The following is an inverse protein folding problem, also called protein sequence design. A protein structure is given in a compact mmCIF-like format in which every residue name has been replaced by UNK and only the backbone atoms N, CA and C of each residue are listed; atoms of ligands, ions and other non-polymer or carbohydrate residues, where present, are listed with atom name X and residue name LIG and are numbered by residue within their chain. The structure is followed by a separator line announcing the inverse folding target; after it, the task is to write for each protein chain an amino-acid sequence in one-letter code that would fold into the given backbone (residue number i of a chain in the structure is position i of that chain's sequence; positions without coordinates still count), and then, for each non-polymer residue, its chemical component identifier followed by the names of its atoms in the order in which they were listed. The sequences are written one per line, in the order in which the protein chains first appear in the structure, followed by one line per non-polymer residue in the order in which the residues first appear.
data_IF_805230927202
#
_entry.id   IF_805230927202
#
_cell.length_a   1.000
_cell.length_b   1.000
_cell.length_c   1.000
_cell.angle_alpha   90.00
_cell.angle_beta   90.00
_cell.angle_gamma   90.00
#
_symmetry.space_group_name_H-M   'P 1'
#
loop_
_entity.id
_entity.type
_entity.pdbx_description
1 polymer ?
#
# COMPACT_ATOMS: atom_id res chain seq x y z
N UNK A 1 -19.13 12.02 -3.27
CA UNK A 1 -20.23 10.60 -2.68
C UNK A 1 -21.60 11.04 -1.85
N UNK A 2 -22.32 10.40 -2.51
CA UNK A 2 -23.71 10.63 -1.51
C UNK A 2 -24.04 9.73 -0.29
N UNK A 3 -24.28 10.08 1.19
CA UNK A 3 -25.35 9.82 1.76
C UNK A 3 -25.98 10.85 1.87
N UNK A 4 -27.40 10.73 1.88
CA UNK A 4 -28.61 11.73 2.71
C UNK A 4 -29.07 12.86 1.58
N UNK A 5 -28.59 12.79 0.53
CA UNK A 5 -29.01 14.06 -0.28
C UNK A 5 -28.15 15.30 -0.20
N UNK A 6 -27.04 15.44 0.26
CA UNK A 6 -26.23 16.28 0.40
C UNK A 6 -24.19 15.73 -0.34
N UNK A 7 -24.19 16.45 -1.23
CA UNK A 7 -22.83 15.97 -1.49
C UNK A 7 -21.67 16.56 -0.62
N UNK A 8 -20.81 15.45 0.24
CA UNK A 8 -20.03 15.77 1.18
C UNK A 8 -18.56 16.34 0.18
N UNK A 9 -18.49 18.06 0.57
CA UNK A 9 -17.76 18.54 -0.21
C UNK A 9 -16.65 19.18 1.13
N UNK A 10 -15.30 18.63 1.22
CA UNK A 10 -14.59 19.42 2.18
C UNK A 10 -14.28 20.29 1.43
N UNK A 11 -13.82 21.67 2.47
CA UNK A 11 -13.68 22.82 1.90
C UNK A 11 -12.32 22.75 2.27
N UNK A 12 -11.27 24.03 1.13
CA UNK A 12 -10.19 23.89 1.64
C UNK A 12 -9.80 24.38 2.78
N UNK A 13 -8.10 23.43 3.07
CA UNK A 13 -8.00 23.56 4.51
C UNK A 13 -8.40 22.12 5.37
N UNK A 14 -9.30 21.25 4.67
CA UNK A 14 -9.98 20.25 5.16
C UNK A 14 -8.60 19.44 5.41
N UNK A 15 -8.63 18.48 6.53
CA UNK A 15 -7.58 17.35 6.26
C UNK A 15 -8.41 16.28 6.38
N UNK A 16 -8.33 15.28 6.06
CA UNK A 16 -9.17 13.97 5.88
C UNK A 16 -8.10 12.55 5.69
N UNK A 17 -8.52 11.54 6.12
CA UNK A 17 -7.96 10.19 6.07
C UNK A 17 -8.88 9.35 5.35
N UNK A 18 -8.40 8.91 3.97
CA UNK A 18 -8.86 7.86 3.45
C UNK A 18 -8.83 5.91 4.24
N UNK A 19 -9.50 5.52 4.28
CA UNK A 19 -9.69 3.97 4.54
C UNK A 19 -9.85 3.45 3.50
N UNK A 20 -9.44 2.64 2.49
CA UNK A 20 -9.36 1.46 1.66
C UNK A 20 -9.71 0.54 2.25
N UNK A 21 -10.88 -0.19 3.05
CA UNK A 21 -10.50 -1.48 3.74
C UNK A 21 -11.04 -2.52 2.36
N UNK A 22 -10.54 -3.03 1.98
CA UNK A 22 -10.19 -4.36 0.80
C UNK A 22 -10.89 -5.33 1.38
N UNK A 23 -10.58 -6.78 0.72
CA UNK A 23 -10.92 -7.96 0.99
C UNK A 23 -9.75 -8.83 1.37
N UNK A 24 -7.95 -8.11 0.80
CA UNK A 24 -7.13 -9.04 0.98
C UNK A 24 -6.33 -7.60 2.25
N UNK A 25 -6.35 -6.41 1.74
CA UNK A 25 -5.50 -5.10 2.02
C UNK A 25 -6.56 -4.43 3.01
N UNK A 26 -5.50 -3.42 3.91
CA UNK A 26 -6.41 -2.84 4.30
C UNK A 26 -5.41 -0.98 3.86
N UNK A 27 -5.82 -0.23 3.02
CA UNK A 27 -4.68 0.78 2.54
C UNK A 27 -5.30 2.13 2.89
N UNK A 28 -3.99 2.95 3.53
CA UNK A 28 -4.68 4.45 4.57
C UNK A 28 -3.36 5.54 3.92
N UNK A 29 -4.13 6.60 3.34
CA UNK A 29 -3.68 7.74 3.12
C UNK A 29 -4.43 9.01 3.84
N UNK A 30 -3.58 10.31 4.07
CA UNK A 30 -3.97 11.24 4.36
C UNK A 30 -3.87 12.34 3.28
N UNK A 31 -5.03 13.17 3.13
CA UNK A 31 -5.00 13.95 2.17
C UNK A 31 -5.37 15.50 2.52
N UNK A 32 -4.64 16.75 2.40
CA UNK A 32 -5.11 18.26 2.62
C UNK A 32 -6.17 18.72 0.83
N UNK A 33 -6.97 19.35 0.91
CA UNK A 33 -7.91 19.72 0.12
C UNK A 33 -7.30 21.30 0.13
N UNK A 34 -6.59 21.63 -0.99
CA UNK A 34 -6.06 22.86 -1.71
C UNK A 34 -7.09 23.91 -1.41
N UNK A 35 -6.88 24.93 -1.51
CA UNK A 35 -7.50 26.32 -2.05
C UNK A 35 -8.41 26.32 -3.45
N UNK A 36 -7.28 25.60 -4.85
CA UNK A 36 -7.88 25.10 -5.98
C UNK A 36 -8.56 23.97 -6.29
N UNK A 37 -9.09 23.45 -4.79
CA UNK A 37 -9.96 22.16 -4.93
C UNK A 37 -8.95 20.33 -5.05
N UNK A 38 -7.33 20.82 -5.29
CA UNK A 38 -6.90 19.76 -5.59
C UNK A 38 -6.44 18.96 -4.30
N UNK A 39 -5.84 18.20 -4.34
CA UNK A 39 -5.37 17.19 -3.28
C UNK A 39 -3.70 17.50 -2.98
N UNK A 40 -3.45 17.03 -2.10
CA UNK A 40 -2.35 16.78 -1.32
C UNK A 40 -2.34 15.91 -0.31
N UNK A 41 -1.43 14.57 -0.81
CA UNK A 41 -0.77 13.90 0.08
C UNK A 41 -0.31 14.67 1.41
N UNK A 42 -0.75 14.13 2.63
CA UNK A 42 0.27 14.80 3.68
C UNK A 42 1.18 14.16 4.44
N UNK A 43 0.97 12.45 4.17
CA UNK A 43 1.38 11.21 4.88
C UNK A 43 2.23 10.41 4.06
N UNK A 44 3.06 9.82 4.44
CA UNK A 44 3.11 8.33 3.06
C UNK A 44 2.03 7.62 3.14
N UNK A 45 1.58 6.92 2.18
CA UNK A 45 0.65 5.74 2.18
C UNK A 45 1.24 4.82 2.90
N UNK A 46 0.13 3.95 3.79
CA UNK A 46 0.53 3.15 4.84
C UNK A 46 -0.68 2.12 4.45
N UNK A 47 -0.13 0.25 4.97
CA UNK A 47 -1.16 -0.33 4.98
C UNK A 47 -0.74 -1.56 5.49
N UNK A 48 -1.59 -2.85 5.37
CA UNK A 48 -1.63 -4.18 5.86
C UNK A 48 -2.58 -5.10 5.26
N UNK A 49 -2.28 -6.51 5.37
CA UNK A 49 -3.30 -7.55 5.35
C UNK A 49 -4.50 -7.85 6.30
N UNK A 50 -5.03 -6.76 6.51
CA UNK A 50 -6.04 -6.81 7.69
C UNK A 50 -7.60 -6.98 6.79
N UNK A 51 -7.66 -7.08 5.75
CA UNK A 51 -8.95 -6.93 5.01
C UNK A 51 -9.98 -7.64 5.80
N UNK A 52 -11.05 -8.09 4.80
CA UNK A 52 -12.01 -9.22 5.09
C UNK A 52 -11.82 -10.08 5.13
N UNK A 53 -10.73 -10.76 4.25
CA UNK A 53 -10.03 -12.27 3.83
C UNK A 53 -9.50 -12.85 5.25
N UNK A 54 -9.36 -11.80 6.78
CA UNK A 54 -8.74 -11.68 7.51
C UNK A 54 -9.63 -12.77 8.58
N UNK A 55 -10.73 -12.18 8.28
CA UNK A 55 -12.11 -13.03 8.99
C UNK A 55 -12.65 -14.03 8.58
N UNK A 56 -12.35 -13.99 7.26
CA UNK A 56 -12.16 -15.61 6.43
C UNK A 56 -11.35 -16.44 6.94
N UNK A 57 -10.39 -16.17 6.85
CA UNK A 57 -9.27 -17.08 7.54
C UNK A 57 -9.28 -17.11 9.18
N UNK A 58 -10.11 -16.55 10.15
CA UNK A 58 -10.64 -16.72 11.49
C UNK A 58 -11.91 -17.93 11.20
N UNK A 59 -12.66 -17.91 10.26
CA UNK A 59 -13.80 -18.48 10.62
C UNK A 59 -13.09 -20.15 10.10
N UNK A 60 -11.97 -20.14 9.11
CA UNK A 60 -11.12 -21.14 8.32
C UNK A 60 -10.72 -21.89 10.01
N UNK A 61 -10.34 -21.29 10.59
CA UNK A 61 -9.33 -21.87 11.91
C UNK A 61 -10.21 -22.30 12.94
N UNK A 62 -11.76 -21.16 13.32
CA UNK A 62 -12.37 -21.70 13.59
C UNK A 62 -13.50 -22.99 13.47
N UNK A 63 -13.40 -22.95 12.16
CA UNK A 63 -13.75 -24.88 11.57
C UNK A 63 -13.10 -25.68 11.61
N UNK A 64 -11.39 -25.38 11.47
CA UNK A 64 -10.30 -26.69 11.79
C UNK A 64 -10.13 -26.97 13.45
N UNK A 65 -10.79 -25.63 14.46
CA UNK A 65 -11.03 -26.28 15.61
C UNK A 65 -12.14 -27.28 16.14
N UNK A 66 -13.15 -27.11 15.05
CA UNK A 66 -14.26 -28.07 15.71
C UNK A 66 -14.01 -29.66 14.94
N UNK A 67 -13.49 -29.53 13.59
CA UNK A 67 -13.01 -30.85 12.65
C UNK A 67 -11.68 -31.64 13.01
N UNK A 68 -10.84 -30.50 13.33
CA UNK A 68 -8.94 -31.00 13.23
C UNK A 68 -9.17 -30.32 11.73
N UNK A 69 -7.67 -30.52 11.64
CA UNK A 69 -6.67 -29.86 10.08
C UNK A 69 -6.80 -31.38 9.19
N UNK A 70 -6.72 -32.28 9.23
CA UNK A 70 -6.65 -33.64 8.13
C UNK A 70 -7.99 -33.39 7.68
N UNK A 71 -8.91 -33.57 8.17
CA UNK A 71 -10.15 -33.81 8.02
C UNK A 71 -10.56 -32.18 7.47
N UNK A 72 -10.31 -30.94 7.76
CA UNK A 72 -10.57 -30.09 7.06
C UNK A 72 -10.05 -30.03 5.50
N UNK A 73 -8.63 -30.41 5.25
CA UNK A 73 -7.68 -30.46 4.04
C UNK A 73 -8.05 -31.31 3.37
N UNK A 74 -8.64 -32.54 3.81
CA UNK A 74 -9.63 -33.37 2.79
C UNK A 74 -10.88 -32.86 2.38
N UNK A 75 -11.36 -32.31 3.21
CA UNK A 75 -12.51 -31.74 2.97
C UNK A 75 -12.43 -30.75 1.58
N UNK A 76 -11.43 -30.06 1.70
CA UNK A 76 -11.47 -28.56 0.82
C UNK A 76 -10.80 -29.26 -0.88
N UNK A 77 -10.04 -30.43 -0.40
CA UNK A 77 -9.74 -31.35 -1.73
C UNK A 77 -11.13 -31.92 -2.42
N UNK A 78 -11.52 -33.03 -1.61
CA UNK A 78 -12.44 -33.88 -2.54
C UNK A 78 -13.94 -33.28 -2.55
N UNK A 79 -14.37 -32.08 -1.66
CA UNK A 79 -15.58 -31.47 -1.83
C UNK A 79 -15.35 -30.05 -2.00
N UNK A 80 -14.76 -29.50 -2.77
CA UNK A 80 -14.32 -28.25 -3.45
C UNK A 80 -16.11 -27.62 -3.69
N UNK A 81 -16.81 -27.97 -4.28
CA UNK A 81 -17.96 -27.50 -4.70
C UNK A 81 -19.01 -26.93 -2.82
N UNK A 82 -19.12 -28.14 -1.77
CA UNK A 82 -19.45 -28.18 -0.70
C UNK A 82 -18.65 -26.84 -0.30
N UNK A 83 -17.77 -27.02 0.14
CA UNK A 83 -16.56 -25.97 0.63
C UNK A 83 -16.73 -24.33 0.16
N UNK A 84 -16.94 -24.15 -1.20
CA UNK A 84 -17.51 -23.23 -1.84
C UNK A 84 -19.08 -22.76 -1.05
N UNK A 85 -19.64 -23.48 -1.67
CA UNK A 85 -21.24 -23.10 -1.09
C UNK A 85 -21.66 -22.86 0.44
N UNK A 86 -20.37 -23.35 1.45
CA UNK A 86 -19.99 -22.95 2.95
C UNK A 86 -19.56 -21.68 2.72
N UNK A 87 -18.49 -21.48 2.89
CA UNK A 87 -18.00 -20.11 2.10
C UNK A 87 -18.76 -18.74 2.06
N UNK A 88 -19.63 -18.93 0.57
CA UNK A 88 -20.54 -18.06 0.31
C UNK A 88 -21.69 -17.97 1.23
N UNK A 89 -22.04 -18.88 2.30
CA UNK A 89 -22.78 -18.60 3.22
C UNK A 89 -22.46 -17.98 4.24
N UNK A 90 -21.47 -18.59 4.56
CA UNK A 90 -20.23 -17.42 5.85
C UNK A 90 -20.20 -15.82 5.12
N UNK A 91 -20.02 -15.79 3.98
CA UNK A 91 -19.65 -14.46 3.13
C UNK A 91 -20.49 -13.39 3.10
N UNK A 92 -22.20 -13.95 3.36
CA UNK A 92 -23.59 -13.33 3.51
C UNK A 92 -23.16 -12.91 5.04
N UNK A 93 -23.44 -13.89 5.96
CA UNK A 93 -23.22 -13.75 7.11
C UNK A 93 -22.41 -12.95 8.04
N UNK A 94 -21.29 -13.03 7.37
CA UNK A 94 -20.32 -11.92 7.61
C UNK A 94 -20.23 -10.61 7.98
N UNK A 95 -21.25 -10.11 6.17
CA UNK A 95 -22.00 -9.17 5.78
C UNK A 95 -23.25 -8.39 7.09
N UNK A 96 -23.99 -9.56 7.45
CA UNK A 96 -24.92 -9.19 7.96
C UNK A 96 -24.76 -9.49 9.79
N UNK A 97 -23.42 -9.63 10.10
CA UNK A 97 -23.20 -9.51 11.63
C UNK A 97 -23.33 -7.63 12.21
N UNK A 98 -23.83 -7.52 12.83
CA UNK A 98 -23.50 -6.06 13.52
C UNK A 98 -23.34 -6.51 15.24
N UNK A 99 -22.62 -4.98 15.45
CA UNK A 99 -21.89 -5.29 16.56
C UNK A 99 -23.09 -5.81 17.84
N UNK A 100 -24.60 -5.03 17.67
CA UNK A 100 -25.57 -5.12 18.61
C UNK A 100 -26.61 -6.36 18.35
N UNK A 101 -25.86 -7.44 17.52
CA UNK A 101 -26.43 -8.36 16.99
C UNK A 101 -26.25 -10.05 18.80
N UNK A 102 -27.07 -10.18 19.07
CA UNK A 102 -27.00 -11.11 20.05
C UNK A 102 -27.38 -12.59 19.80
N UNK A 103 -28.60 -12.58 18.59
CA UNK A 103 -28.60 -13.37 17.96
C UNK A 103 -27.65 -14.76 17.44
N UNK A 104 -28.19 -16.07 17.49
CA UNK A 104 -27.00 -16.80 17.15
C UNK A 104 -27.22 -17.09 15.47
N UNK A 105 -25.89 -16.64 14.87
CA UNK A 105 -25.71 -16.99 13.66
C UNK A 105 -25.72 -18.70 13.09
N UNK A 106 -26.60 -18.81 11.88
CA UNK A 106 -26.73 -19.91 11.61
C UNK A 106 -26.31 -19.97 9.97
N UNK A 107 -24.99 -21.25 10.19
CA UNK A 107 -24.28 -21.23 8.49
C UNK A 107 -24.97 -23.11 8.71
N UNK A 108 -25.01 -23.10 7.53
CA UNK A 108 -24.93 -24.94 6.74
C UNK A 108 -23.61 -25.62 6.94
N UNK A 109 -23.54 -26.39 7.76
CA UNK A 109 -22.53 -27.34 7.86
C UNK A 109 -23.02 -28.41 6.17
N UNK A 110 -22.23 -28.45 5.44
CA UNK A 110 -22.12 -29.90 4.65
C UNK A 110 -21.61 -31.16 5.32
N UNK A 111 -23.17 -32.02 4.60
CA UNK A 111 -22.93 -33.44 5.28
C UNK A 111 -21.53 -33.81 5.06
N UNK A 112 -21.05 -34.24 3.91
CA UNK A 112 -19.48 -33.88 3.16
C UNK A 112 -18.69 -33.61 3.84
N UNK A 113 -18.40 -32.62 4.92
CA UNK A 113 -17.53 -32.79 5.94
C UNK A 113 -18.02 -33.69 7.45
N UNK A 114 -19.40 -33.97 7.46
CA UNK A 114 -19.71 -34.22 8.71
C UNK A 114 -18.98 -35.92 8.62
N UNK A 115 -19.23 -36.43 7.23
CA UNK A 115 -19.05 -37.80 6.86
C UNK A 115 -17.21 -37.84 6.63
N UNK A 116 -16.87 -36.68 6.50
CA UNK A 116 -14.95 -37.27 6.33
C UNK A 116 -14.68 -36.80 8.22
N UNK A 117 -15.46 -36.24 8.73
CA UNK A 117 -14.90 -36.24 10.03
C UNK A 117 -15.30 -37.52 10.82
N UNK A 118 -16.32 -38.23 10.55
CA UNK A 118 -16.98 -39.67 10.94
C UNK A 118 -15.89 -40.43 11.04
N UNK A 119 -15.96 -40.30 9.25
CA UNK A 119 -14.73 -41.31 8.80
C UNK A 119 -13.20 -41.72 9.10
N UNK A 120 -12.85 -39.97 9.55
CA UNK A 120 -11.51 -40.17 9.86
C UNK A 120 -11.16 -40.18 11.57
N UNK A 121 -12.27 -39.60 11.93
CA UNK A 121 -12.15 -39.62 13.39
C UNK A 121 -12.85 -41.18 14.72
N UNK A 122 -14.00 -41.64 13.86
CA UNK A 122 -14.57 -42.60 14.58
C UNK A 122 -15.91 -42.20 15.46
N UNK A 123 -15.60 -40.54 15.45
CA UNK A 123 -16.90 -39.71 16.55
C UNK A 123 -17.97 -39.10 15.63
N UNK A 124 -19.30 -39.66 16.49
CA UNK A 124 -19.98 -38.63 16.07
C UNK A 124 -19.57 -36.59 15.78
N UNK A 125 -19.78 -36.29 15.21
CA UNK A 125 -19.85 -34.47 15.23
C UNK A 125 -20.28 -33.99 15.58
N UNK A 126 -21.17 -34.34 16.57
CA UNK A 126 -21.88 -33.08 17.59
C UNK A 126 -21.44 -33.56 18.59
N UNK A 127 -21.21 -34.77 19.23
CA UNK A 127 -20.58 -35.21 20.42
C UNK A 127 -18.83 -34.43 20.62
N UNK A 128 -18.36 -34.88 19.05
CA UNK A 128 -17.62 -33.98 19.34
C UNK A 128 -17.13 -32.49 19.68
N UNK A 129 -17.39 -31.50 18.86
CA UNK A 129 -17.95 -29.84 19.06
C UNK A 129 -18.45 -30.25 20.51
N UNK A 130 -19.45 -30.43 21.16
CA UNK A 130 -19.31 -30.51 22.51
C UNK A 130 -18.47 -30.85 23.44
N UNK A 131 -17.37 -31.40 22.96
CA UNK A 131 -15.66 -31.85 23.68
C UNK A 131 -15.18 -30.56 23.86
N UNK A 132 -15.43 -29.54 22.59
CA UNK A 132 -14.47 -28.32 22.43
C UNK A 132 -14.65 -27.04 23.56
N UNK A 133 -14.04 -26.57 23.06
CA UNK A 133 -14.18 -25.55 24.03
C UNK A 133 -15.23 -24.28 23.72
N UNK A 134 -15.71 -24.39 22.28
CA UNK A 134 -16.99 -24.11 22.40
C UNK A 134 -18.37 -24.59 22.76
N UNK A 135 -18.05 -25.59 23.20
CA UNK A 135 -19.49 -26.13 23.77
C UNK A 135 -21.04 -25.68 24.41
N UNK A 136 -20.42 -24.67 25.03
CA UNK A 136 -21.77 -23.72 25.17
C UNK A 136 -22.03 -22.46 24.17
N UNK A 137 -21.10 -22.13 23.41
CA UNK A 137 -21.65 -21.54 22.35
C UNK A 137 -21.91 -22.14 21.10
N UNK A 138 -21.93 -22.66 20.53
CA UNK A 138 -21.77 -23.59 19.15
C UNK A 138 -22.16 -25.16 19.28
N UNK A 139 -23.54 -25.38 18.30
CA UNK A 139 -24.02 -26.38 18.40
C UNK A 139 -24.65 -26.78 17.11
N UNK A 140 -24.72 -28.05 17.13
CA UNK A 140 -25.13 -28.49 15.41
C UNK A 140 -26.48 -29.21 15.56
N UNK A 141 -27.74 -29.03 14.66
CA UNK A 141 -28.79 -29.77 14.91
C UNK A 141 -29.07 -29.91 13.24
N UNK A 142 -29.13 -31.05 12.81
CA UNK A 142 -29.23 -31.52 11.32
C UNK A 142 -27.74 -31.22 10.78
N UNK A 143 -27.73 -30.24 9.89
CA UNK A 143 -26.55 -29.85 9.12
C UNK A 143 -26.88 -28.21 9.34
N UNK A 144 -27.57 -27.87 10.56
CA UNK A 144 -27.42 -26.00 10.60
C UNK A 144 -26.48 -26.18 11.82
N UNK A 145 -25.21 -25.53 11.62
CA UNK A 145 -23.81 -25.09 12.91
C UNK A 145 -24.65 -23.71 13.20
N UNK A 146 -25.19 -23.58 14.45
CA UNK A 146 -25.73 -22.52 15.12
C UNK A 146 -24.55 -21.98 15.93
N UNK A 147 -24.11 -20.97 15.61
CA UNK A 147 -22.94 -20.02 16.60
C UNK A 147 -23.20 -18.96 17.31
N UNK A 148 -22.94 -18.98 18.30
CA UNK A 148 -23.44 -17.12 19.48
C UNK A 148 -22.85 -16.40 18.55
N UNK A 149 -23.16 -14.88 18.91
CA UNK A 149 -22.78 -13.81 18.11
C UNK A 149 -21.16 -13.34 18.74
N UNK A 150 -21.23 -13.76 20.18
CA UNK A 150 -19.91 -13.47 20.66
C UNK A 150 -18.82 -14.01 19.59
N UNK A 151 -18.77 -15.92 19.37
CA UNK A 151 -17.68 -16.28 18.45
C UNK A 151 -17.93 -15.94 16.94
N UNK A 152 -19.14 -15.23 16.25
CA UNK A 152 -18.67 -14.86 14.92
C UNK A 152 -18.43 -13.60 15.41
N UNK A 153 -18.79 -12.82 16.32
CA UNK A 153 -17.94 -10.95 16.12
C UNK A 153 -16.55 -11.77 16.71
N UNK A 154 -15.86 -12.53 17.56
CA UNK A 154 -14.33 -12.52 18.19
C UNK A 154 -14.02 -13.22 16.50
N UNK A 155 -14.46 -13.16 15.24
CA UNK A 155 -13.89 -13.61 14.08
C UNK A 155 -13.33 -12.20 13.79
N UNK A 156 -13.45 -11.02 13.82
CA UNK A 156 -12.96 -9.81 13.52
C UNK A 156 -11.70 -9.21 13.78
N UNK A 157 -11.50 -9.84 15.33
CA UNK A 157 -10.60 -9.18 16.48
C UNK A 157 -9.51 -8.66 15.98
N UNK A 158 -9.09 -9.79 14.87
CA UNK A 158 -7.61 -9.08 14.47
C UNK A 158 -7.24 -8.02 13.80
N UNK A 159 -8.80 -8.07 12.63
CA UNK A 159 -8.87 -7.14 11.20
C UNK A 159 -8.65 -6.17 12.02
N UNK A 160 -10.04 -5.81 13.15
CA UNK A 160 -10.27 -4.49 13.86
C UNK A 160 -9.42 -3.98 14.68
N UNK A 161 -8.46 -4.76 15.33
CA UNK A 161 -7.82 -4.47 16.04
C UNK A 161 -6.36 -4.20 15.69
N UNK A 162 -5.99 -4.53 14.21
CA UNK A 162 -4.99 -4.52 13.29
C UNK A 162 -4.75 -3.05 12.97
N UNK A 163 -6.17 -2.50 12.49
CA UNK A 163 -6.78 -1.22 11.57
C UNK A 163 -6.68 -0.39 12.66
N UNK A 164 -7.66 -0.27 13.78
CA UNK A 164 -7.37 1.02 14.91
C UNK A 164 -5.91 1.21 15.36
N UNK A 165 -5.35 0.26 15.34
CA UNK A 165 -3.91 0.09 16.27
C UNK A 165 -2.79 1.30 15.34
N UNK A 166 -2.87 1.11 13.93
CA UNK A 166 -2.31 1.29 12.97
C UNK A 166 -2.83 2.75 12.90
N UNK A 167 -4.43 2.81 12.77
CA UNK A 167 -5.01 4.89 12.59
C UNK A 167 -4.49 5.27 13.93
N UNK A 168 -4.47 4.50 15.41
CA UNK A 168 -3.85 5.31 16.54
C UNK A 168 -2.44 5.20 16.40
N UNK A 169 -1.26 4.69 15.63
CA UNK A 169 -0.30 5.00 15.39
C UNK A 169 -0.13 6.26 14.20
N UNK A 170 -0.68 6.43 13.44
CA UNK A 170 -0.46 7.45 12.51
C UNK A 170 -1.06 8.68 13.12
N UNK A 171 -2.05 8.56 13.93
CA UNK A 171 -2.70 9.69 14.85
C UNK A 171 -1.71 10.57 15.97
N UNK A 172 -0.27 9.71 15.80
CA UNK A 172 0.55 10.33 17.00
C UNK A 172 1.66 11.46 15.67
N UNK A 173 1.83 11.46 14.49
CA UNK A 173 2.18 12.26 13.52
C UNK A 173 1.40 13.61 13.99
N UNK A 174 2.10 14.70 13.69
CA UNK A 174 1.36 16.36 14.06
C UNK A 174 0.60 16.35 12.80
N UNK A 175 0.69 16.15 11.92
CA UNK A 175 0.29 16.26 10.25
C UNK A 175 -0.55 15.92 10.35
N UNK A 176 -1.16 14.74 11.14
CA UNK A 176 -2.43 13.31 11.15
C UNK A 176 -3.02 13.72 11.79
N UNK A 177 -2.67 14.50 12.87
CA UNK A 177 -3.59 14.82 14.46
C UNK A 177 -4.34 15.25 13.90
N UNK A 178 -4.41 16.56 13.03
CA UNK A 178 -5.58 17.05 12.57
C UNK A 178 -6.51 17.07 11.85
N UNK A 179 -6.91 15.80 11.47
CA UNK A 179 -7.71 15.24 10.19
C UNK A 179 -8.95 15.11 11.26
N UNK A 180 -9.92 15.92 10.20
CA UNK A 180 -11.69 16.08 10.47
C UNK A 180 -12.35 14.63 10.32
N UNK A 181 -12.07 14.49 9.27
CA UNK A 181 -12.89 13.17 9.01
C UNK A 181 -12.13 11.86 8.56
N UNK A 182 -12.61 10.61 8.99
CA UNK A 182 -12.19 9.41 8.12
C UNK A 182 -13.13 9.32 6.94
N UNK A 183 -12.57 8.75 5.97
CA UNK A 183 -13.53 8.49 4.73
C UNK A 183 -13.49 6.70 4.36
N UNK A 184 -13.52 5.90 5.04
CA UNK A 184 -14.08 4.85 4.79
C UNK A 184 -14.79 3.99 3.20
N UNK A 185 -13.65 3.39 2.49
CA UNK A 185 -13.74 3.22 0.98
C UNK A 185 -13.34 1.51 1.12
N UNK A 186 -13.85 1.26 0.23
CA UNK A 186 -13.78 -0.81 0.17
C UNK A 186 -14.70 -1.64 0.38
N UNK A 187 -14.75 -2.63 -0.21
CA UNK A 187 -15.82 -3.45 0.23
C UNK A 187 -15.79 -3.86 1.79
N UNK A 188 -14.90 -4.21 2.09
CA UNK A 188 -14.56 -4.37 4.06
C UNK A 188 -15.47 -3.31 4.69
N UNK A 189 -15.50 -1.83 4.42
CA UNK A 189 -15.88 -0.48 4.69
C UNK A 189 -17.51 -0.79 5.03
N UNK A 190 -17.86 -1.48 4.30
CA UNK A 190 -19.69 -2.39 4.60
C UNK A 190 -19.50 -2.72 5.56
N UNK A 191 -18.33 -3.67 6.17
CA UNK A 191 -18.86 -3.97 7.92
C UNK A 191 -19.08 -3.54 8.89
N UNK A 192 -20.58 -3.36 9.09
CA UNK A 192 -21.18 -2.92 10.61
C UNK A 192 -19.80 -3.39 11.91
N UNK A 193 -19.48 -4.30 11.97
CA UNK A 193 -18.53 -4.17 12.90
C UNK A 193 -17.13 -3.50 12.74
N UNK A 194 -16.46 -3.48 11.51
CA UNK A 194 -15.51 -2.47 11.23
C UNK A 194 -15.99 -0.74 11.81
N UNK A 195 -16.97 -0.53 11.10
CA UNK A 195 -17.85 0.86 11.05
C UNK A 195 -17.93 1.59 12.57
N UNK A 196 -18.26 0.19 13.68
CA UNK A 196 -18.18 0.47 14.91
C UNK A 196 -17.16 0.59 15.79
N UNK A 197 -16.06 -0.22 15.00
CA UNK A 197 -15.01 -0.09 15.71
C UNK A 197 -13.85 1.24 15.50
N UNK A 198 -14.09 1.80 14.57
CA UNK A 198 -13.78 2.90 13.94
C UNK A 198 -14.49 4.13 14.80
N UNK A 199 -15.76 4.30 14.20
CA UNK A 199 -16.06 5.32 15.34
C UNK A 199 -16.14 5.36 16.36
N UNK A 200 -16.17 4.18 16.98
CA UNK A 200 -15.66 4.22 18.66
C UNK A 200 -14.01 4.57 19.33
N UNK A 201 -13.78 4.26 18.36
CA UNK A 201 -12.53 4.72 18.58
C UNK A 201 -11.63 5.86 18.58
N UNK A 202 -12.59 6.78 17.53
CA UNK A 202 -12.37 8.00 17.30
C UNK A 202 -13.74 8.87 17.08
N UNK A 203 -14.10 8.86 18.55
CA UNK A 203 -15.60 9.64 18.65
C UNK A 203 -15.69 11.21 18.38
N UNK A 204 -13.99 11.71 18.09
CA UNK A 204 -14.09 13.26 17.79
C UNK A 204 -13.43 13.63 16.19
N UNK A 205 -14.06 11.87 15.62
CA UNK A 205 -13.26 12.08 13.89
C UNK A 205 -14.61 11.78 13.72
N UNK A 206 -15.18 12.75 12.19
CA UNK A 206 -16.03 12.50 11.16
C UNK A 206 -16.19 11.29 10.69
N UNK A 207 -16.75 10.31 10.57
CA UNK A 207 -16.40 8.92 10.08
C UNK A 207 -17.39 8.93 9.18
N UNK A 208 -16.53 8.76 7.43
CA UNK A 208 -17.68 8.78 6.27
C UNK A 208 -17.73 7.71 5.60
N UNK A 209 -19.19 7.32 5.36
CA UNK A 209 -18.81 5.68 4.40
C UNK A 209 -19.84 6.51 3.46
N UNK A 210 -19.34 6.39 1.73
CA UNK A 210 -20.01 6.54 0.62
C UNK A 210 -21.29 5.31 0.52
N UNK A 211 -22.22 5.61 -0.26
CA UNK A 211 -22.46 4.41 -0.51
C UNK A 211 -22.26 3.56 -1.89
N UNK A 212 -22.39 2.22 -1.22
CA UNK A 212 -21.81 1.45 -2.59
C UNK A 212 -20.22 1.31 -2.37
N UNK A 213 -19.54 1.65 -0.91
CA UNK A 213 -18.12 1.89 -0.68
C UNK A 213 -17.30 0.80 -1.50
N UNK A 214 -17.16 -0.57 -1.61
CA UNK A 214 -17.34 -1.22 -2.52
C UNK A 214 -17.13 -1.13 -3.86
N UNK A 215 -17.74 0.12 -4.69
CA UNK A 215 -17.46 0.54 -6.25
C UNK A 215 -17.06 1.90 -6.01
N UNK A 216 -16.81 2.28 -4.67
CA UNK A 216 -16.15 3.70 -5.18
C UNK A 216 -15.12 3.56 -5.59
N UNK A 217 -13.87 2.86 -5.13
CA UNK A 217 -12.35 3.13 -5.88
C UNK A 217 -12.45 2.70 -7.50
N UNK A 218 -13.77 1.98 -7.81
CA UNK A 218 -13.45 2.09 -9.27
C UNK A 218 -14.14 3.56 -10.08
N UNK A 219 -15.09 4.17 -9.17
CA UNK A 219 -15.37 4.97 -9.50
C UNK A 219 -14.74 6.33 -9.75
N UNK A 220 -13.58 6.36 -8.92
CA UNK A 220 -12.95 7.43 -8.33
C UNK A 220 -12.18 7.11 -9.33
N UNK A 221 -11.26 5.82 -9.79
CA UNK A 221 -10.41 5.66 -10.99
C UNK A 221 -11.02 5.78 -12.27
N UNK A 222 -12.40 5.74 -12.74
CA UNK A 222 -13.47 6.33 -13.74
C UNK A 222 -13.18 7.98 -14.03
N UNK A 223 -13.17 8.52 -12.90
CA UNK A 223 -12.95 9.89 -12.81
C UNK A 223 -11.37 10.32 -12.44
N UNK A 224 -10.62 10.01 -12.07
CA UNK A 224 -9.53 10.39 -12.14
C UNK A 224 -8.58 10.22 -13.46
N UNK A 225 -8.88 8.81 -14.31
CA UNK A 225 -9.14 8.59 -16.06
C UNK A 225 -9.05 9.57 -17.07
N UNK A 226 -10.37 10.59 -15.89
CA UNK A 226 -11.05 11.72 -17.31
C UNK A 226 -10.01 13.12 -17.05
N UNK A 227 -9.55 12.74 -15.27
CA UNK A 227 -9.30 13.90 -15.21
C UNK A 227 -7.68 13.66 -14.28
N UNK A 228 -6.45 13.21 -14.63
CA UNK A 228 -5.79 13.18 -13.75
C UNK A 228 -5.11 14.40 -13.04
N UNK A 229 -5.25 15.44 -13.08
CA UNK A 229 -4.36 16.42 -12.53
C UNK A 229 -5.52 16.55 -11.61
N UNK A 230 -5.94 16.20 -10.76
CA UNK A 230 -7.08 16.33 -9.82
C UNK A 230 -6.32 15.87 -8.13
N UNK A 231 -4.95 15.26 -8.87
CA UNK A 231 -4.04 15.22 -7.57
C UNK A 231 -2.67 16.22 -8.25
N UNK A 232 -2.30 17.38 -7.24
CA UNK A 232 -1.61 17.88 -7.68
C UNK A 232 0.22 17.71 -6.41
N UNK A 233 -0.02 16.74 -5.35
CA UNK A 233 1.32 16.63 -5.16
C UNK A 233 1.20 15.49 -4.19
N UNK A 234 2.42 14.71 -4.11
CA UNK A 234 2.45 13.16 -3.46
C UNK A 234 3.64 13.01 -2.59
N UNK A 235 3.57 12.46 -1.70
CA UNK A 235 4.70 11.70 -0.79
C UNK A 235 5.29 11.23 -0.82
N UNK A 236 6.83 11.21 -1.61
CA UNK A 236 7.99 10.06 -1.64
C UNK A 236 7.94 9.14 -0.90
N UNK A 237 8.24 7.85 -1.62
CA UNK A 237 8.30 6.58 -0.37
C UNK A 237 9.37 6.42 -0.17
N UNK A 238 10.33 6.68 -1.26
CA UNK A 238 11.63 6.60 -1.22
C UNK A 238 12.50 7.65 -1.56
N UNK A 239 14.07 7.98 -1.33
CA UNK A 239 14.70 9.24 -1.80
C UNK A 239 14.84 8.40 -3.30
N UNK A 240 15.30 9.66 -4.37
CA UNK A 240 15.48 9.53 -5.69
C UNK A 240 16.92 10.06 -5.67
N UNK A 241 17.84 9.24 -6.89
CA UNK A 241 18.65 9.86 -7.21
C UNK A 241 19.13 9.12 -8.44
N UNK A 242 20.65 9.52 -8.52
CA UNK A 242 21.64 8.86 -9.74
C UNK A 242 22.96 8.79 -9.06
N UNK A 243 23.59 7.88 -9.67
CA UNK A 243 24.98 7.83 -9.42
C UNK A 243 26.15 8.72 -10.45
N UNK A 244 26.63 9.41 -9.29
CA UNK A 244 27.92 10.36 -9.79
C UNK A 244 29.22 10.10 -9.22
N UNK A 245 30.38 10.72 -9.91
CA UNK A 245 31.53 10.55 -9.67
C UNK A 245 32.14 12.51 -9.39
N UNK A 246 32.97 12.20 -8.21
CA UNK A 246 33.56 13.65 -7.90
C UNK A 246 35.19 13.55 -7.63
N UNK A 247 35.78 14.36 -7.59
CA UNK A 247 36.84 14.52 -7.03
C UNK A 247 37.05 13.80 -5.85
N UNK A 248 38.21 12.75 -5.65
CA UNK A 248 38.43 11.80 -4.18
C UNK A 248 38.80 12.47 -3.21
N UNK A 249 37.98 12.55 -2.02
CA UNK A 249 38.52 13.34 -0.71
C UNK A 249 39.08 12.02 0.20
N UNK A 250 39.91 11.89 1.07
CA UNK A 250 40.70 10.80 1.64
C UNK A 250 39.44 11.00 2.88
N UNK A 251 39.22 11.88 3.40
CA UNK A 251 38.40 12.22 4.57
C UNK A 251 37.35 11.88 4.63
N UNK A 252 36.76 12.20 3.56
CA UNK A 252 35.17 11.74 2.97
C UNK A 252 34.51 10.61 2.63
N UNK A 253 35.63 9.74 1.63
CA UNK A 253 34.91 9.06 0.95
C UNK A 253 35.61 7.67 0.80
N UNK A 254 35.16 6.16 0.85
CA UNK A 254 35.84 5.27 0.94
C UNK A 254 36.74 4.95 -0.21
N UNK A 255 38.29 4.65 0.73
CA UNK A 255 39.07 4.05 -0.80
C UNK A 255 38.88 3.08 -1.49
N UNK A 256 37.73 1.81 -1.21
CA UNK A 256 37.39 1.19 -2.25
C UNK A 256 36.24 1.76 -3.04
N UNK A 257 36.02 2.88 -3.24
CA UNK A 257 35.12 3.91 -4.10
C UNK A 257 36.53 4.14 -5.45
N UNK A 258 37.20 4.50 -4.79
CA UNK A 258 38.84 5.39 -5.71
C UNK A 258 38.52 4.67 -6.84
N UNK A 259 38.46 5.71 -8.03
CA UNK A 259 39.03 5.23 -9.49
C UNK A 259 40.01 6.23 -9.92
N UNK A 260 40.48 5.55 -10.91
CA UNK A 260 41.08 6.92 -11.90
C UNK A 260 40.78 7.70 -12.97
N UNK A 261 40.62 9.15 -12.56
CA UNK A 261 40.51 10.37 -13.59
C UNK A 261 41.60 10.69 -14.07
N UNK A 262 41.46 11.07 -15.77
CA UNK A 262 42.62 12.24 -16.41
C UNK A 262 42.47 12.89 -15.74
N UNK A 263 41.98 14.24 -14.53
CA UNK A 263 42.12 14.90 -13.76
C UNK A 263 42.93 14.55 -12.33
N UNK A 264 42.85 13.48 -11.97
CA UNK A 264 43.27 12.98 -10.72
C UNK A 264 42.11 11.90 -10.64
N UNK A 265 42.34 11.62 -9.10
CA UNK A 265 41.49 9.91 -8.53
C UNK A 265 40.29 10.76 -8.30
N UNK A 266 39.44 10.24 -8.75
CA UNK A 266 37.94 10.32 -8.30
C UNK A 266 36.77 9.31 -7.02
N UNK A 267 35.95 9.46 -6.52
CA UNK A 267 35.29 8.57 -5.94
C UNK A 267 34.25 8.48 -6.63
N UNK A 268 33.74 7.24 -7.26
CA UNK A 268 32.72 6.75 -7.93
C UNK A 268 31.43 6.28 -6.84
N UNK A 269 30.38 5.21 -7.52
CA UNK A 269 29.06 5.46 -6.85
C UNK A 269 28.14 6.47 -5.76
N UNK A 270 28.54 7.39 -6.13
CA UNK A 270 28.13 8.21 -5.06
C UNK A 270 26.44 8.70 -5.42
N UNK A 271 25.65 8.87 -4.58
CA UNK A 271 24.25 8.91 -4.15
C UNK A 271 24.19 10.74 -4.81
N UNK A 272 23.74 11.03 -6.00
CA UNK A 272 23.26 12.36 -5.85
C UNK A 272 21.34 12.50 -5.75
N UNK A 273 21.01 13.32 -4.40
CA UNK A 273 19.78 12.94 -4.33
C UNK A 273 19.22 13.93 -5.22
N UNK A 274 17.83 13.66 -5.75
CA UNK A 274 16.78 15.07 -6.19
C UNK A 274 15.99 15.22 -5.80
N UNK A 275 14.98 13.72 -4.91
CA UNK A 275 14.29 13.62 -3.70
C UNK A 275 14.65 12.91 -2.49
N UNK A 276 14.14 13.56 -1.24
CA UNK A 276 14.06 12.95 0.25
C UNK A 276 12.62 12.19 -0.24
N UNK A 277 12.61 10.67 0.80
CA UNK A 277 11.53 10.49 1.35
C UNK A 277 11.11 10.91 2.16
N UNK A 278 10.01 11.15 2.06
CA UNK A 278 9.04 12.11 2.93
C UNK A 278 8.52 13.31 2.43
N UNK A 279 9.56 13.86 1.21
CA UNK A 279 9.63 15.04 0.79
C UNK A 279 8.05 14.68 -0.37
N UNK A 280 7.64 16.07 -0.60
CA UNK A 280 6.38 16.48 -1.01
C UNK A 280 6.50 17.19 -2.29
N UNK A 281 5.95 16.19 -3.37
CA UNK A 281 6.55 17.10 -4.85
C UNK A 281 5.64 16.79 -5.59
N UNK A 282 6.07 18.33 -6.43
CA UNK A 282 4.48 18.44 -7.20
C UNK A 282 4.35 17.39 -8.98
N UNK A 283 3.22 16.98 -8.72
CA UNK A 283 3.21 16.17 -10.31
C UNK A 283 3.08 16.73 -11.15
N UNK A 284 4.04 16.36 -12.36
CA UNK A 284 4.44 17.12 -13.38
C UNK A 284 4.83 18.01 -13.60
N UNK A 285 6.15 18.57 -12.52
CA UNK A 285 6.83 19.28 -12.20
C UNK A 285 8.17 18.88 -12.50
N UNK A 286 9.45 19.37 -12.93
CA UNK A 286 10.34 19.15 -13.09
C UNK A 286 11.11 19.57 -11.81
N UNK A 287 11.91 18.31 -10.99
CA UNK A 287 13.08 18.76 -10.35
C UNK A 287 14.15 19.56 -10.31
N UNK A 288 15.12 20.06 -9.65
CA UNK A 288 15.77 21.22 -9.88
C UNK A 288 16.68 20.45 -10.76
N UNK A 289 17.20 21.04 -11.96
CA UNK A 289 18.31 20.64 -12.79
C UNK A 289 19.90 20.44 -12.31
N UNK A 290 20.27 18.95 -12.17
CA UNK A 290 21.78 18.82 -11.73
C UNK A 290 22.64 19.06 -13.19
N UNK A 291 23.60 19.73 -13.00
CA UNK A 291 24.69 19.50 -14.18
C UNK A 291 25.90 18.57 -13.76
N UNK A 292 26.02 17.70 -15.10
CA UNK A 292 27.08 16.84 -15.26
C UNK A 292 28.23 17.26 -16.08
N UNK A 293 29.37 16.92 -15.89
CA UNK A 293 30.26 16.51 -16.97
C UNK A 293 31.13 15.37 -17.21
N UNK A 294 31.39 14.54 -18.27
CA UNK A 294 32.04 13.93 -18.63
C UNK A 294 33.11 13.42 -17.69
N UNK A 295 34.19 12.18 -16.92
CA UNK A 295 34.88 11.91 -16.30
C UNK A 295 36.11 11.87 -16.99
N UNK A 296 35.81 11.31 -17.82
CA UNK A 296 37.21 11.29 -19.36
C UNK A 296 36.88 12.13 -20.20
N UNK A 297 37.90 12.89 -20.71
CA UNK A 297 38.34 13.08 -22.15
C UNK A 297 37.66 12.62 -23.34
N UNK A 298 38.26 11.11 -23.19
CA UNK A 298 37.83 10.56 -24.40
C UNK A 298 36.33 10.17 -24.58
N UNK A 299 35.48 10.06 -23.47
CA UNK A 299 34.06 9.91 -23.02
C UNK A 299 33.10 10.24 -24.40
N UNK A 300 32.28 9.11 -25.06
CA UNK A 300 31.12 9.48 -25.83
C UNK A 300 29.65 9.59 -25.35
N UNK A 301 29.64 9.37 -24.18
CA UNK A 301 28.16 9.42 -23.84
C UNK A 301 28.39 9.29 -22.28
N UNK A 302 26.94 10.02 -21.76
CA UNK A 302 26.94 9.81 -19.93
C UNK A 302 25.88 9.46 -19.30
N UNK A 303 26.03 8.29 -19.03
CA UNK A 303 25.05 7.14 -18.97
C UNK A 303 24.23 7.86 -16.78
N UNK A 304 22.99 7.86 -16.86
CA UNK A 304 22.56 7.92 -15.60
C UNK A 304 22.04 6.74 -14.86
N UNK A 305 22.47 6.21 -14.29
CA UNK A 305 21.59 5.12 -13.14
C UNK A 305 20.58 5.71 -12.22
N UNK A 306 19.36 5.55 -12.11
CA UNK A 306 18.31 5.60 -11.75
C UNK A 306 18.34 5.03 -10.67
N UNK A 307 18.29 5.27 -8.95
CA UNK A 307 18.43 4.68 -7.91
C UNK A 307 16.88 5.23 -7.17
N UNK A 308 16.46 4.13 -6.06
CA UNK A 308 15.63 4.59 -5.06
C UNK A 308 16.14 3.64 -3.95
N UNK A 309 16.25 4.70 -2.88
CA UNK A 309 16.81 4.55 -1.51
C UNK A 309 15.68 4.60 -0.47
N UNK A 310 15.65 3.54 0.55
CA UNK A 310 15.08 3.56 1.76
C UNK A 310 15.66 4.30 2.76
N UNK A 311 16.66 4.95 2.71
CA UNK A 311 17.43 5.94 3.67
C UNK A 311 17.14 7.32 3.14
N UNK A 312 17.15 8.40 4.10
CA UNK A 312 17.06 9.76 4.10
C UNK A 312 18.14 10.11 3.16
N UNK A 313 19.65 9.80 3.38
CA UNK A 313 19.96 10.94 3.16
C UNK A 313 21.55 9.30 2.38
N UNK A 314 21.31 8.62 1.73
CA UNK A 314 22.17 7.58 1.28
C UNK A 314 23.55 8.21 0.75
N UNK A 315 25.03 7.81 1.14
CA UNK A 315 25.98 8.24 0.90
C UNK A 315 26.32 7.49 -0.88
N UNK A 316 26.28 6.56 -0.88
CA UNK A 316 26.42 5.80 -1.98
C UNK A 316 24.98 5.60 -2.55
N UNK A 317 25.27 4.91 -4.04
CA UNK A 317 24.10 3.89 -4.40
C UNK A 317 24.17 2.60 -4.14
N UNK A 318 25.39 2.12 -3.63
CA UNK A 318 25.85 1.03 -3.02
C UNK A 318 25.14 0.52 -1.33
N UNK A 319 25.01 1.40 -0.93
CA UNK A 319 23.94 1.33 0.50
C UNK A 319 22.79 0.93 0.62
N UNK A 320 22.94 0.37 1.86
CA UNK A 320 21.62 -0.56 1.92
C UNK A 320 20.63 -0.16 1.64
N UNK A 321 19.38 -0.87 1.25
CA UNK A 321 18.27 -0.24 0.64
C UNK A 321 18.44 0.85 -0.68
N UNK A 322 19.05 0.89 -1.22
CA UNK A 322 19.37 1.39 -2.53
C UNK A 322 19.03 0.20 -3.60
N UNK A 323 18.44 0.62 -4.76
CA UNK A 323 17.69 -0.36 -5.57
C UNK A 323 17.47 0.46 -6.99
N UNK A 324 18.74 0.22 -7.99
CA UNK A 324 18.31 0.40 -9.46
C UNK A 324 17.36 0.30 -10.04
N UNK A 325 16.36 1.33 -10.44
CA UNK A 325 14.77 1.41 -11.19
C UNK A 325 15.32 1.64 -12.63
N UNK A 326 16.44 1.58 -13.47
CA UNK A 326 16.72 2.22 -14.64
C UNK A 326 17.96 2.50 -15.00
N UNK A 327 17.91 2.90 -16.28
CA UNK A 327 18.84 4.10 -16.55
C UNK A 327 18.43 4.94 -18.17
N UNK A 328 19.55 6.12 -18.29
CA UNK A 328 19.32 6.92 -19.64
C UNK A 328 20.93 7.35 -19.86
N UNK A 329 21.30 7.08 -21.22
CA UNK A 329 22.24 7.37 -21.59
C UNK A 329 22.21 8.57 -22.66
N UNK A 330 22.92 9.62 -22.77
CA UNK A 330 22.84 10.90 -23.31
C UNK A 330 24.44 10.62 -23.98
N UNK A 331 24.22 10.61 -25.38
CA UNK A 331 25.52 11.04 -26.30
C UNK A 331 25.85 12.08 -26.62
N UNK A 332 27.60 12.52 -26.24
CA UNK A 332 28.02 13.58 -26.12
C UNK A 332 29.09 13.55 -27.08
N UNK A 333 28.64 13.48 -28.43
CA UNK A 333 29.87 12.93 -29.66
C UNK A 333 31.07 13.70 -29.83
N UNK A 334 30.66 15.36 -29.71
CA UNK A 334 31.05 16.42 -29.97
C UNK A 334 32.28 17.02 -29.44
N UNK A 335 33.82 16.51 -29.46
CA UNK A 335 34.75 16.29 -29.11
C UNK A 335 35.67 17.22 -29.90
N UNK A 336 35.25 18.51 -30.34
CA UNK A 336 35.95 19.46 -30.79
C UNK A 336 35.59 20.37 -29.54
N UNK A 337 35.21 20.28 -28.48
CA UNK A 337 35.32 21.45 -26.93
C UNK A 337 35.39 20.76 -25.99
N UNK A 338 36.39 21.13 -25.31
CA UNK A 338 36.58 20.91 -24.06
C UNK A 338 35.86 19.90 -22.96
N UNK A 339 36.00 19.13 -22.41
CA UNK A 339 35.63 18.44 -21.29
C UNK A 339 34.19 18.92 -20.16
N UNK A 340 34.84 20.03 -19.73
CA UNK A 340 33.80 20.97 -18.67
C UNK A 340 33.12 21.73 -19.67
N UNK A 341 32.65 21.82 -20.87
CA UNK A 341 31.91 22.37 -21.72
C UNK A 341 30.83 21.39 -22.32
N UNK A 342 31.11 20.26 -22.26
CA UNK A 342 30.11 18.59 -22.37
C UNK A 342 29.44 18.20 -21.38
N UNK A 343 28.84 19.59 -21.23
CA UNK A 343 27.74 19.42 -20.05
C UNK A 343 26.32 18.67 -20.63
N UNK A 344 25.51 17.67 -19.61
CA UNK A 344 24.68 17.33 -19.61
C UNK A 344 23.79 17.68 -18.37
N UNK A 345 22.17 18.56 -18.33
CA UNK A 345 21.42 18.31 -17.12
C UNK A 345 20.67 17.42 -17.01
N UNK A 346 20.51 16.78 -16.06
CA UNK A 346 19.60 15.67 -15.79
C UNK A 346 18.70 16.45 -14.74
N UNK A 347 17.22 16.09 -14.82
CA UNK A 347 16.16 16.53 -13.97
C UNK A 347 15.03 15.07 -13.75
N UNK A 348 14.29 15.02 -12.83
CA UNK A 348 12.93 13.90 -12.83
C UNK A 348 12.10 14.87 -12.59
N UNK A 349 10.84 13.78 -13.34
CA UNK A 349 9.34 14.53 -13.06
C UNK A 349 8.63 13.80 -12.69
N UNK A 350 7.81 13.51 -11.44
CA UNK A 350 6.96 12.60 -10.88
C UNK A 350 5.43 12.79 -11.34
N UNK A 351 5.09 11.84 -12.53
CA UNK A 351 4.04 11.91 -13.58
C UNK A 351 3.05 10.81 -12.98
N UNK A 352 2.63 10.58 -11.65
CA UNK A 352 1.85 9.54 -10.86
C UNK A 352 1.95 8.28 -10.52
N UNK A 353 2.79 7.15 -11.42
CA UNK A 353 3.09 5.77 -11.17
C UNK A 353 4.27 5.65 -12.07
N UNK A 354 4.65 6.74 -12.76
CA UNK A 354 5.74 6.53 -13.56
C UNK A 354 7.15 7.94 -13.07
N UNK A 355 8.33 8.05 -13.13
CA UNK A 355 9.31 8.76 -13.44
C UNK A 355 9.88 9.01 -14.70
N UNK A 356 9.42 10.22 -15.20
CA UNK A 356 10.13 10.41 -16.66
C UNK A 356 11.44 11.33 -15.70
N UNK A 357 12.02 10.69 -16.54
CA UNK A 357 13.71 11.38 -16.58
C UNK A 357 14.12 11.92 -17.61
N UNK A 358 15.04 13.50 -17.54
CA UNK A 358 15.13 14.51 -18.75
C UNK A 358 16.77 14.86 -18.80
N UNK A 359 17.33 13.96 -19.46
CA UNK A 359 18.80 14.41 -19.66
C UNK A 359 19.02 15.31 -20.66
N UNK A 360 19.50 16.16 -21.02
CA UNK A 360 19.66 17.05 -21.57
C UNK A 360 21.31 17.92 -22.02
N UNK A 361 21.55 17.23 -23.12
CA UNK A 361 22.83 17.82 -23.78
C UNK A 361 22.81 19.30 -23.76
N UNK A 362 23.71 19.95 -22.65
CA UNK A 362 23.38 21.88 -22.46
C UNK A 362 23.70 22.44 -24.00
N UNK A 363 25.25 22.01 -24.63
CA UNK A 363 25.08 23.00 -25.89
C UNK A 363 24.19 22.51 -26.86
N UNK A 364 23.85 21.55 -27.31
CA UNK A 364 23.14 21.33 -28.45
C UNK A 364 21.93 21.00 -28.04
N UNK A 365 21.25 21.12 -27.34
CA UNK A 365 20.21 20.55 -26.50
C UNK A 365 18.98 19.48 -26.86
N UNK A 366 20.20 18.31 -27.05
CA UNK A 366 19.55 17.50 -27.83
C UNK A 366 19.20 16.39 -26.29
N UNK A 367 17.93 16.32 -26.28
CA UNK A 367 16.86 15.42 -25.16
C UNK A 367 16.94 13.74 -25.26
N UNK A 368 17.42 13.22 -24.17
CA UNK A 368 17.11 12.09 -23.90
C UNK A 368 16.36 11.57 -22.63
N UNK A 369 14.60 11.35 -22.87
CA UNK A 369 14.20 10.83 -21.78
C UNK A 369 13.96 9.36 -21.92
N UNK A 370 13.59 8.90 -20.34
CA UNK A 370 13.41 7.63 -19.86
C UNK A 370 12.04 7.56 -19.11
N UNK A 371 11.56 6.67 -19.05
CA UNK A 371 10.33 6.06 -17.84
C UNK A 371 10.80 5.13 -16.84
N UNK A 372 10.46 5.63 -15.73
CA UNK A 372 10.88 4.43 -15.42
C UNK A 372 10.05 4.18 -13.54
N UNK A 373 9.86 2.83 -13.53
CA UNK A 373 7.98 2.83 -12.95
C UNK A 373 8.70 3.23 -11.44
N UNK A 374 7.86 3.72 -10.24
CA UNK A 374 7.90 4.17 -8.77
C UNK A 374 8.30 2.42 -8.38
N UNK A 375 8.09 1.33 -8.38
CA UNK A 375 8.02 -0.26 -8.35
C UNK A 375 9.26 -0.45 -9.33
N UNK A 376 10.30 -0.85 -9.41
CA UNK A 376 10.69 -2.06 -9.90
C UNK A 376 10.44 -3.15 -9.83
#
# INVERSE_FOLDING_TARGET
MIEGGGMVSFKPGSVYMVLDAGGGTIDITVHEVLSDGKLKELHKASGGAWGGTQVDEAYTQFLISLVGNPVFRRFQVENIEDYLEMFREFEIKKREIAPDNDNKVTIRLPSSLKEIFEDESGEDLRKAIMQTKYSKEVSLTGDKLRINASVMKSLFSNAIQSTVSHVKELMKDKVVRSISSILMVGGFSESKMLQHAIRTSFPNIKVIIPHEAGLVILKGAVVFGHSPSSVSYRVCKYTYGVDKSVPFDSEKHDIRKRIEGDNGPLCNDLFDKYVEIGESVALHVATTEHGYIPTRESQNSVGFTIYASTQKSPMYVTDDGCVQLGYVIVNILDKSVPRDQRSVCFSMTFGGTEIEVTAREKRTGNVTKAIVNFLG
#
